data_IF_991008272167
#
_entry.id   IF_991008272167
#
_cell.length_a   1.000
_cell.length_b   1.000
_cell.length_c   1.000
_cell.angle_alpha   90.00
_cell.angle_beta   90.00
_cell.angle_gamma   90.00
#
_symmetry.space_group_name_H-M   'P 1'
#
loop_
_entity.id
_entity.type
_entity.pdbx_description
1 polymer ?
#
# COMPACT_ATOMS: atom_id res chain seq x y z
N UNK A 1 6.80 -22.26 -7.67
CA UNK A 1 6.83 -21.19 -7.46
C UNK A 1 5.72 -21.46 -6.77
N UNK A 2 5.53 -20.90 -5.70
CA UNK A 2 4.03 -21.09 -4.62
C UNK A 2 4.03 -19.19 -4.59
N UNK A 3 3.59 -18.47 -5.23
CA UNK A 3 2.94 -16.95 -4.37
C UNK A 3 2.08 -17.37 -3.38
N UNK A 4 1.77 -16.23 -2.49
CA UNK A 4 1.11 -15.99 -1.57
C UNK A 4 0.87 -14.02 -2.17
N UNK A 5 -0.28 -13.96 -1.52
CA UNK A 5 -0.90 -12.23 -1.34
C UNK A 5 0.28 -11.79 -1.20
N UNK A 6 0.98 -11.82 0.30
CA UNK A 6 2.42 -11.19 0.33
C UNK A 6 3.24 -11.30 0.09
N UNK A 7 3.81 -12.58 -0.54
CA UNK A 7 4.40 -12.21 -1.81
C UNK A 7 4.48 -11.40 -3.02
N UNK A 8 3.10 -10.98 -3.45
CA UNK A 8 3.13 -10.13 -4.15
C UNK A 8 3.28 -8.95 -4.25
N UNK A 9 3.06 -8.81 -2.89
CA UNK A 9 3.33 -7.05 -2.42
C UNK A 9 4.62 -7.15 -2.24
N UNK A 10 5.15 -8.02 -1.43
CA UNK A 10 7.02 -8.03 -1.87
C UNK A 10 7.54 -7.50 -2.99
N UNK A 11 6.74 -8.55 -3.52
CA UNK A 11 7.62 -8.20 -5.12
C UNK A 11 7.29 -7.00 -5.56
N UNK A 12 6.53 -6.51 -5.33
CA UNK A 12 6.07 -4.30 -5.99
C UNK A 12 6.91 -3.51 -5.00
N UNK A 13 7.54 -3.66 -3.60
CA UNK A 13 8.33 -3.15 -2.75
C UNK A 13 9.47 -3.45 -3.18
N UNK A 14 10.14 -4.39 -3.62
CA UNK A 14 11.30 -4.80 -4.26
C UNK A 14 11.43 -4.20 -5.29
N UNK A 15 10.37 -4.00 -6.32
CA UNK A 15 10.70 -3.15 -7.59
C UNK A 15 10.60 -1.93 -6.80
N UNK A 16 10.01 -0.98 -6.44
CA UNK A 16 9.81 0.60 -6.10
C UNK A 16 11.56 0.94 -5.30
N UNK A 17 12.04 -0.20 -4.65
CA UNK A 17 13.00 -0.03 -3.96
C UNK A 17 14.22 -0.41 -4.40
N UNK A 18 14.34 -1.25 -5.39
CA UNK A 18 14.96 -1.40 -6.03
C UNK A 18 14.99 0.29 -7.58
N UNK A 19 14.42 0.51 -7.33
CA UNK A 19 14.28 1.96 -8.09
C UNK A 19 15.09 3.31 -7.18
N UNK A 20 15.38 3.04 -5.52
CA UNK A 20 15.90 3.49 -5.07
C UNK A 20 14.71 4.69 -4.38
N UNK A 21 14.27 4.37 -3.89
CA UNK A 21 12.16 4.57 -3.51
C UNK A 21 12.27 4.10 -1.95
N UNK A 22 11.42 5.07 -1.34
CA UNK A 22 11.08 3.83 0.21
C UNK A 22 10.71 2.99 0.50
N UNK A 23 10.49 1.89 1.36
CA UNK A 23 10.26 0.32 1.28
C UNK A 23 9.11 0.76 2.51
N UNK A 24 7.97 0.12 2.45
CA UNK A 24 6.98 0.23 3.14
C UNK A 24 7.20 -0.43 4.50
N UNK A 25 8.19 -1.02 5.10
CA UNK A 25 8.69 -0.71 5.77
C UNK A 25 9.28 0.32 6.93
N UNK A 26 9.82 1.28 6.21
CA UNK A 26 10.59 2.38 6.94
C UNK A 26 9.29 3.79 6.87
N UNK A 27 7.81 3.59 6.45
CA UNK A 27 7.54 4.57 5.63
C UNK A 27 6.18 4.62 6.26
N UNK A 28 5.54 3.59 7.05
CA UNK A 28 4.38 3.53 7.70
C UNK A 28 4.26 2.51 9.00
N UNK A 29 3.70 2.89 9.79
CA UNK A 29 3.73 2.16 11.01
C UNK A 29 3.57 1.16 11.13
N UNK A 30 2.67 0.27 10.46
CA UNK A 30 2.67 -1.62 9.97
C UNK A 30 1.84 -1.74 8.77
N UNK A 31 1.99 -1.44 7.79
CA UNK A 31 1.34 -0.74 6.22
C UNK A 31 0.83 -2.55 5.98
N UNK A 32 1.35 -3.64 7.01
CA UNK A 32 1.23 -5.28 6.41
C UNK A 32 0.15 -5.48 7.38
N UNK A 33 0.31 -4.87 8.21
CA UNK A 33 -0.82 -5.17 9.82
C UNK A 33 -1.90 -4.87 9.64
N UNK A 34 -2.15 -3.36 9.51
CA UNK A 34 -3.28 -2.41 8.92
C UNK A 34 -3.83 -2.61 7.91
N UNK A 35 -3.20 -2.82 6.19
CA UNK A 35 -4.11 -3.00 5.15
C UNK A 35 -4.75 -4.57 5.13
N UNK A 36 -6.27 -4.28 4.04
CA UNK A 36 -6.18 -5.69 4.15
C UNK A 36 -6.36 -5.98 2.87
N UNK A 37 -5.06 -7.00 2.50
CA UNK A 37 -4.37 -7.76 1.64
C UNK A 37 -5.09 -8.66 0.74
N UNK A 38 -6.35 -9.20 1.88
CA UNK A 38 -6.92 -10.22 1.78
C UNK A 38 -8.70 -10.35 1.53
N UNK A 39 -9.39 -10.90 0.92
CA UNK A 39 -10.82 -10.70 1.29
C UNK A 39 -10.92 -11.41 2.97
N UNK A 40 -11.22 -10.89 3.78
CA UNK A 40 -12.04 -11.29 5.16
C UNK A 40 -13.02 -12.44 4.78
N UNK A 41 -13.27 -13.32 6.05
CA UNK A 41 -14.14 -14.60 5.80
C UNK A 41 -15.56 -14.11 6.45
N UNK A 42 -15.25 -13.51 7.49
CA UNK A 42 -16.28 -12.78 8.72
C UNK A 42 -17.09 -11.94 8.20
N UNK A 43 -16.80 -10.77 7.48
CA UNK A 43 -17.28 -10.09 6.99
C UNK A 43 -17.89 -9.75 5.62
N UNK A 44 -18.75 -8.64 5.06
CA UNK A 44 -18.60 -7.70 3.92
C UNK A 44 -17.66 -6.79 3.59
N UNK A 45 -17.64 -6.52 2.48
CA UNK A 45 -16.63 -5.24 2.16
C UNK A 45 -16.35 -5.11 0.89
N UNK A 46 -15.91 -3.82 0.73
CA UNK A 46 -15.96 -2.91 -0.78
C UNK A 46 -14.48 -4.06 -1.28
N UNK A 47 -14.66 -4.32 -2.48
CA UNK A 47 -13.29 -5.64 -2.59
C UNK A 47 -12.29 -4.47 -3.85
N UNK A 48 -13.12 -3.38 -4.63
CA UNK A 48 -12.55 -2.60 -5.29
C UNK A 48 -11.23 -2.08 -4.81
N UNK A 49 -9.89 -2.36 -5.59
CA UNK A 49 -8.73 -1.91 -5.17
C UNK A 49 -8.29 -0.42 -4.48
N UNK A 50 -7.71 0.26 -3.61
CA UNK A 50 -7.68 1.55 -3.37
C UNK A 50 -6.30 1.87 -2.21
N UNK A 51 -5.60 2.81 -2.56
CA UNK A 51 -4.90 2.88 -1.77
C UNK A 51 -5.43 4.16 -0.52
N UNK A 52 -4.95 3.94 0.47
CA UNK A 52 -5.38 5.46 1.46
C UNK A 52 -4.07 6.04 1.91
N UNK A 53 -4.24 7.23 2.55
CA UNK A 53 -3.15 8.29 3.31
C UNK A 53 -4.28 8.23 4.41
N UNK A 54 -3.98 8.37 5.47
CA UNK A 54 -4.66 8.80 6.65
C UNK A 54 -4.05 10.20 7.61
N UNK A 55 -3.05 10.64 6.77
CA UNK A 55 -2.48 11.52 7.33
C UNK A 55 -1.11 11.56 8.10
N UNK A 56 -0.14 12.20 7.20
CA UNK A 56 0.85 12.28 9.17
C UNK A 56 0.29 13.33 10.24
N UNK A 57 0.24 13.28 11.35
CA UNK A 57 -0.45 13.54 12.49
C UNK A 57 0.81 14.04 13.45
N UNK A 58 0.68 15.08 14.56
CA UNK A 58 2.05 14.95 15.97
C UNK A 58 2.30 13.68 16.71
N UNK A 59 1.39 12.54 16.20
CA UNK A 59 1.66 11.32 16.70
C UNK A 59 1.64 9.84 16.10
N UNK A 60 1.27 9.98 14.50
CA UNK A 60 1.73 9.68 13.68
C UNK A 60 2.58 10.39 12.40
N UNK A 61 3.69 9.67 12.41
CA UNK A 61 4.73 10.27 11.33
C UNK A 61 4.19 10.01 9.70
N UNK A 62 3.17 8.75 9.65
CA UNK A 62 2.52 8.74 8.14
C UNK A 62 1.72 7.45 7.98
N UNK A 63 0.44 7.29 8.13
CA UNK A 63 -0.29 6.10 7.96
C UNK A 63 -0.96 5.34 6.55
N UNK A 64 -0.24 5.02 5.71
CA UNK A 64 -0.40 4.59 4.49
C UNK A 64 -0.78 2.54 4.10
N UNK A 65 -2.09 2.90 3.70
CA UNK A 65 -2.87 1.10 3.53
C UNK A 65 -3.29 0.99 2.00
N UNK A 66 -3.71 -0.26 2.16
CA UNK A 66 -4.28 -0.62 1.01
C UNK A 66 -5.06 -1.77 1.01
N UNK A 67 -6.49 -1.24 0.51
CA UNK A 67 -7.74 -2.43 0.56
C UNK A 67 -7.74 -3.10 -0.44
N UNK A 68 -7.31 -4.34 -0.72
CA UNK A 68 -8.10 -4.82 -2.05
C UNK A 68 -8.25 -6.36 -1.75
N UNK A 69 -9.36 -7.01 -2.24
CA UNK A 69 -9.24 -8.55 -1.99
C UNK A 69 -8.59 -9.53 -3.05
N UNK A 70 -7.76 -9.45 -2.60
CA UNK A 70 -6.27 -10.16 -3.79
C UNK A 70 -6.45 -11.36 -4.01
N UNK A 71 -6.13 -11.55 -5.29
CA UNK A 71 -6.29 -13.00 -5.91
C UNK A 71 -4.86 -13.64 -6.46
N UNK A 72 -4.40 -14.75 -6.62
CA UNK A 72 -3.04 -14.89 -6.75
C UNK A 72 -3.19 -15.44 -8.53
N UNK A 73 -2.75 -13.89 -9.26
CA UNK A 73 -3.05 -14.24 -10.41
C UNK A 73 -2.28 -12.92 -11.25
N UNK A 74 -2.15 -12.74 -12.53
CA UNK A 74 -1.14 -11.59 -13.03
C UNK A 74 -1.71 -10.11 -12.68
N UNK A 75 -3.66 -10.13 -13.04
CA UNK A 75 -3.70 -9.05 -13.00
C UNK A 75 -3.61 -8.58 -11.97
N UNK A 76 -4.05 -8.90 -10.76
CA UNK A 76 -3.48 -8.67 -9.29
C UNK A 76 -2.59 -8.61 -8.67
N UNK A 77 -1.32 -9.09 -9.45
CA UNK A 77 -0.07 -8.31 -9.31
C UNK A 77 0.21 -7.38 -10.10
N UNK A 78 -0.51 -6.89 -11.27
CA UNK A 78 -0.40 -5.79 -11.43
C UNK A 78 -0.76 -4.64 -10.82
N UNK A 79 -2.45 -4.57 -10.34
CA UNK A 79 -3.25 -3.66 -9.79
C UNK A 79 -2.14 -3.50 -8.29
N UNK A 80 -1.92 -4.09 -7.49
CA UNK A 80 -0.90 -4.54 -6.33
C UNK A 80 0.14 -3.00 -6.77
N UNK A 81 0.78 -3.17 -8.32
CA UNK A 81 2.16 -2.23 -8.62
C UNK A 81 1.15 -0.92 -8.97
N UNK A 82 0.17 -0.82 -9.49
CA UNK A 82 -0.57 0.71 -9.31
C UNK A 82 -1.18 1.02 -8.17
N UNK A 83 -1.72 0.45 -7.08
CA UNK A 83 -1.77 0.89 -5.84
C UNK A 83 -0.57 0.78 -4.63
N UNK A 84 0.49 0.78 -5.33
CA UNK A 84 1.27 0.79 -4.75
C UNK A 84 2.26 2.30 -5.07
N UNK A 85 1.61 2.14 -5.92
CA UNK A 85 2.35 3.27 -7.01
C UNK A 85 1.82 5.05 -6.16
N UNK A 86 0.43 4.42 -5.77
CA UNK A 86 -0.43 5.82 -4.87
C UNK A 86 0.42 5.59 -3.72
N UNK A 87 0.54 4.66 -2.74
CA UNK A 87 1.57 4.61 -1.56
C UNK A 87 2.51 5.22 -1.74
N UNK A 88 4.03 5.19 -2.69
CA UNK A 88 4.77 5.41 -2.97
C UNK A 88 5.04 7.13 -3.37
N UNK A 89 3.72 7.70 -4.17
CA UNK A 89 3.12 9.28 -3.90
C UNK A 89 2.94 9.42 -3.03
N UNK A 90 2.15 9.20 -1.34
CA UNK A 90 1.94 9.70 -0.52
C UNK A 90 2.79 9.66 0.05
N UNK A 91 3.65 8.81 -0.27
CA UNK A 91 5.10 8.85 1.00
C UNK A 91 6.12 9.87 0.90
N UNK A 92 6.25 10.27 -0.38
CA UNK A 92 6.62 11.36 -1.00
C UNK A 92 6.36 12.65 -0.62
N UNK A 93 4.95 13.07 -0.37
CA UNK A 93 4.82 14.18 -0.29
C UNK A 93 4.53 14.54 1.20
N UNK A 94 4.59 13.53 1.86
CA UNK A 94 3.78 13.33 3.32
C UNK A 94 4.49 14.87 4.15
N UNK A 95 5.44 15.37 3.88
CA UNK A 95 6.14 16.18 4.92
C UNK A 95 5.10 17.51 4.40
N UNK A 96 4.98 18.14 3.15
CA UNK A 96 3.92 19.12 2.23
C UNK A 96 2.95 19.30 3.44
N UNK A 97 2.55 20.47 3.41
CA UNK A 97 1.12 20.53 3.90
C UNK A 97 0.30 20.39 3.25
N UNK A 98 -1.15 20.07 4.22
CA UNK A 98 -2.53 19.03 4.08
C UNK A 98 -2.63 19.49 3.08
N UNK A 99 -2.69 20.80 2.75
CA UNK A 99 -3.41 21.34 1.69
C UNK A 99 -2.34 21.18 -0.39
N UNK A 100 -1.18 20.68 -0.13
CA UNK A 100 -1.09 20.65 -1.06
C UNK A 100 -0.56 18.49 -1.64
N UNK A 101 -0.88 17.79 -0.35
CA UNK A 101 -0.38 16.31 -0.73
C UNK A 101 -1.59 16.02 -1.76
N UNK A 102 -1.75 15.99 -2.96
CA UNK A 102 -2.25 15.96 -4.38
C UNK A 102 -1.61 15.92 -5.56
N UNK A 103 -1.93 15.03 -6.39
CA UNK A 103 -0.99 15.46 -7.77
C UNK A 103 -1.59 14.67 -8.91
#
# INVERSE_FOLDING_TARGET
QGYTVKKMFETSDNFFTGLGLESLNTAAIDFYGDSMLEKPADREVVCHASAWDFMKTNENPGDFRIKMCTSVDMDDLITIHHEMGHIQYYMQYVEQNPLFREG
#
